data_IF_520599249442
#
_entry.id   IF_520599249442
#
_cell.length_a   1.000
_cell.length_b   1.000
_cell.length_c   1.000
_cell.angle_alpha   90.00
_cell.angle_beta   90.00
_cell.angle_gamma   90.00
#
_symmetry.space_group_name_H-M   'P 1'
#
loop_
_entity.id
_entity.type
_entity.pdbx_description
1 polymer ?
#
# COMPACT_ATOMS: atom_id res chain seq x y z
N UNK A 1 1.56 12.75 -19.80
CA UNK A 1 0.52 11.69 -19.41
C UNK A 1 0.73 11.04 -18.42
N UNK A 2 -0.53 11.29 -17.32
CA UNK A 2 -0.41 11.01 -15.78
C UNK A 2 -1.54 10.31 -16.05
N UNK A 3 -1.29 8.88 -15.53
CA UNK A 3 -1.62 7.60 -15.00
C UNK A 3 -2.15 7.78 -13.64
N UNK A 4 -3.32 8.66 -12.83
CA UNK A 4 -3.88 8.53 -11.72
C UNK A 4 -4.70 7.36 -11.98
N UNK A 5 -4.18 6.35 -11.26
CA UNK A 5 -4.70 4.95 -10.84
C UNK A 5 -5.55 5.94 -9.47
N UNK A 6 -6.75 6.20 -10.15
CA UNK A 6 -8.11 6.83 -8.78
C UNK A 6 -8.34 5.49 -7.95
N UNK A 7 -8.23 5.00 -7.19
CA UNK A 7 -8.07 4.00 -5.77
C UNK A 7 -7.35 3.93 -4.52
N UNK A 8 -6.07 4.64 -4.43
CA UNK A 8 -5.18 4.43 -3.88
C UNK A 8 -4.81 5.66 -3.31
N UNK A 9 -5.14 6.22 -2.24
CA UNK A 9 -4.24 7.83 -1.96
C UNK A 9 -2.61 7.75 -2.32
N UNK A 10 -2.02 6.76 -2.32
CA UNK A 10 -0.45 6.30 -2.33
C UNK A 10 -0.57 6.71 -4.36
N UNK A 11 0.22 7.78 -4.85
CA UNK A 11 0.77 7.58 -5.85
C UNK A 11 1.70 6.68 -6.48
N UNK A 12 1.16 6.09 -7.91
CA UNK A 12 1.85 5.56 -8.84
C UNK A 12 2.13 6.26 -10.10
N UNK A 13 3.80 6.28 -9.89
CA UNK A 13 4.08 6.72 -11.20
C UNK A 13 4.00 6.25 -12.27
N UNK A 14 4.43 4.93 -12.48
CA UNK A 14 4.40 3.91 -13.31
C UNK A 14 5.38 2.71 -13.65
N UNK A 15 6.01 2.39 -14.49
CA UNK A 15 6.54 1.20 -14.27
C UNK A 15 7.97 1.26 -14.90
N UNK A 16 8.71 0.92 -14.55
CA UNK A 16 10.20 0.79 -15.20
C UNK A 16 11.00 -0.66 -15.51
N UNK A 17 11.89 -0.55 -16.25
CA UNK A 17 12.96 -1.56 -16.53
C UNK A 17 14.08 -1.26 -15.93
N UNK A 18 14.62 -2.64 -14.91
CA UNK A 18 15.65 -3.08 -14.81
C UNK A 18 16.73 -3.58 -16.19
N UNK A 19 17.35 -2.74 -16.96
CA UNK A 19 18.31 -2.87 -18.14
C UNK A 19 19.03 -4.06 -17.97
N UNK A 20 19.24 -4.31 -16.78
CA UNK A 20 20.35 -5.14 -16.12
C UNK A 20 20.04 -6.66 -15.87
N UNK A 21 18.53 -7.12 -15.64
CA UNK A 21 18.27 -8.40 -15.59
C UNK A 21 16.81 -8.48 -16.15
N UNK A 22 16.30 -7.11 -17.03
CA UNK A 22 14.85 -7.17 -17.55
C UNK A 22 13.67 -7.30 -16.98
N UNK A 23 13.87 -7.54 -15.21
CA UNK A 23 12.68 -6.75 -14.41
C UNK A 23 11.80 -5.93 -14.66
N UNK A 24 10.37 -5.84 -14.47
CA UNK A 24 9.57 -4.71 -14.50
C UNK A 24 9.69 -4.50 -13.22
N UNK A 25 9.69 -2.91 -12.59
CA UNK A 25 9.36 -2.56 -11.28
C UNK A 25 8.40 -1.55 -11.16
N UNK A 26 7.58 -1.43 -10.39
CA UNK A 26 6.66 -0.14 -10.38
C UNK A 26 7.17 0.73 -9.68
N UNK A 27 6.60 1.75 -9.54
CA UNK A 27 7.34 3.48 -9.30
C UNK A 27 6.31 3.85 -8.58
N UNK A 28 6.34 3.91 -7.11
CA UNK A 28 5.29 5.06 -6.27
C UNK A 28 5.78 5.97 -5.68
N UNK A 29 4.53 6.99 -5.51
CA UNK A 29 5.39 7.86 -3.86
C UNK A 29 6.27 7.25 -2.69
N UNK A 30 7.17 7.94 -2.86
CA UNK A 30 8.19 7.80 -1.55
C UNK A 30 7.20 8.13 -0.18
N UNK A 31 6.98 7.19 0.41
CA UNK A 31 6.17 7.61 1.97
C UNK A 31 7.60 7.43 2.90
N UNK A 32 8.00 8.91 3.73
CA UNK A 32 8.65 9.23 4.23
C UNK A 32 9.42 8.74 5.74
N UNK A 33 8.26 8.06 6.39
CA UNK A 33 7.97 7.45 7.78
C UNK A 33 8.50 6.17 7.69
N UNK A 34 8.64 5.25 6.93
CA UNK A 34 8.27 4.10 6.58
C UNK A 34 6.89 3.26 6.79
N UNK A 35 7.17 1.91 7.14
CA UNK A 35 5.80 1.25 7.51
C UNK A 35 5.00 1.80 9.06
N UNK A 36 3.98 1.16 9.14
CA UNK A 36 3.17 1.88 10.58
C UNK A 36 3.72 0.84 11.48
N UNK A 37 4.33 -0.29 11.48
CA UNK A 37 5.17 -1.61 12.33
C UNK A 37 5.92 -0.22 12.90
N UNK A 38 7.02 -0.17 11.77
CA UNK A 38 8.55 0.98 12.39
C UNK A 38 8.05 2.34 12.66
N UNK A 39 7.38 3.14 12.47
CA UNK A 39 6.68 4.05 12.83
C UNK A 39 6.63 4.03 14.14
N UNK A 40 5.16 3.00 14.85
CA UNK A 40 4.77 2.78 15.89
C UNK A 40 5.99 2.32 17.04
N UNK A 41 6.72 1.84 16.47
CA UNK A 41 7.95 1.20 17.67
C UNK A 41 8.71 2.38 18.04
N UNK A 42 8.70 3.47 17.17
CA UNK A 42 9.62 4.49 17.38
C UNK A 42 8.60 5.83 18.08
N UNK A 43 7.57 5.88 17.69
CA UNK A 43 6.64 7.48 17.91
C UNK A 43 5.23 7.38 18.62
N UNK A 44 4.76 5.80 19.05
CA UNK A 44 3.66 5.30 19.72
C UNK A 44 3.60 6.39 21.08
N UNK A 45 4.15 6.44 21.26
CA UNK A 45 4.38 7.79 22.79
C UNK A 45 4.09 9.36 22.55
N UNK A 46 4.48 9.10 21.46
CA UNK A 46 4.08 10.61 20.68
C UNK A 46 3.05 11.31 20.48
N UNK A 47 2.36 9.97 19.23
CA UNK A 47 1.16 9.99 18.81
C UNK A 47 0.02 10.48 19.70
N UNK A 48 -0.28 11.60 19.47
CA UNK A 48 -1.59 12.37 20.43
C UNK A 48 -3.03 11.43 19.54
N UNK A 49 -4.36 11.21 20.33
CA UNK A 49 -5.30 10.92 19.95
C UNK A 49 -5.96 11.10 18.44
N UNK A 50 -5.50 12.45 17.86
CA UNK A 50 -5.78 12.67 16.59
C UNK A 50 -5.07 12.36 15.70
N UNK A 51 -4.20 11.61 16.15
CA UNK A 51 -2.95 11.38 14.84
C UNK A 51 -3.38 9.86 14.40
N UNK A 52 -4.06 9.21 15.68
CA UNK A 52 -4.45 8.13 15.85
C UNK A 52 -5.65 7.97 15.34
N UNK A 53 -6.59 8.47 15.25
CA UNK A 53 -8.25 8.87 14.80
C UNK A 53 -7.60 8.85 13.21
N UNK A 54 -6.64 9.77 12.73
CA UNK A 54 -6.87 10.33 11.63
C UNK A 54 -6.02 8.86 10.47
N UNK A 55 -4.91 8.22 11.26
CA UNK A 55 -4.47 7.06 10.92
C UNK A 55 -5.83 5.96 10.37
N UNK A 56 -6.02 6.08 11.05
CA UNK A 56 -7.47 4.80 11.32
C UNK A 56 -8.70 4.85 10.21
N UNK A 57 -8.92 5.83 10.16
CA UNK A 57 -9.72 6.90 9.56
C UNK A 57 -9.43 6.59 7.88
N UNK A 58 -7.85 6.92 7.54
CA UNK A 58 -7.02 6.84 6.15
C UNK A 58 -6.98 5.45 5.76
N UNK A 59 -6.57 4.19 6.76
CA UNK A 59 -7.00 2.81 6.41
C UNK A 59 -8.33 2.40 6.12
N UNK A 60 -9.33 2.55 7.01
CA UNK A 60 -10.49 2.05 6.71
C UNK A 60 -11.00 2.81 5.07
N UNK A 61 -10.53 4.18 4.57
CA UNK A 61 -11.11 4.67 3.79
C UNK A 61 -10.57 4.12 2.74
N UNK A 62 -9.02 3.69 2.32
CA UNK A 62 -7.89 2.76 1.86
C UNK A 62 -8.83 1.07 1.63
N UNK A 63 -9.31 0.58 2.73
CA UNK A 63 -9.96 -0.62 2.62
C UNK A 63 -11.38 -0.06 2.03
N UNK A 64 -12.10 0.39 2.18
CA UNK A 64 -13.43 0.83 1.71
C UNK A 64 -13.26 0.82 0.23
N UNK A 65 -12.23 1.60 0.12
CA UNK A 65 -11.98 1.65 -1.79
C UNK A 65 -11.57 0.37 -2.16
N UNK A 66 -10.57 -0.31 -1.72
CA UNK A 66 -10.39 -1.66 -2.16
C UNK A 66 -11.49 -3.34 -2.33
N UNK A 67 -12.49 -2.68 -1.32
CA UNK A 67 -13.36 -3.54 -1.61
C UNK A 67 -14.38 -3.02 -2.38
N UNK A 68 -14.35 -2.09 -2.79
CA UNK A 68 -15.49 -1.62 -3.62
C UNK A 68 -15.36 -1.92 -4.90
N UNK A 69 -13.90 -1.84 -5.30
CA UNK A 69 -13.46 -2.31 -6.11
C UNK A 69 -13.34 -3.72 -6.46
N UNK A 70 -14.19 -4.67 -5.47
CA UNK A 70 -13.67 -6.20 -5.54
C UNK A 70 -12.71 -7.16 -5.67
N UNK A 71 -11.87 -6.29 -4.89
CA UNK A 71 -10.63 -6.77 -4.22
C UNK A 71 -10.82 -7.02 -2.89
N UNK A 72 -9.84 -8.04 -2.61
CA UNK A 72 -9.62 -8.34 -1.05
C UNK A 72 -7.89 -7.85 -1.32
N UNK A 73 -7.06 -7.71 0.02
CA UNK A 73 -5.54 -7.01 -0.24
C UNK A 73 -4.75 -8.70 0.00
N UNK A 74 -5.60 -9.35 0.73
CA UNK A 74 -4.22 -10.82 0.72
C UNK A 74 -3.39 -11.16 1.91
N UNK A 75 -2.86 -9.38 2.29
CA UNK A 75 -2.15 -9.61 3.36
C UNK A 75 -1.51 -8.39 3.85
N UNK A 76 -2.73 -8.16 4.15
CA UNK A 76 -3.50 -6.95 5.37
C UNK A 76 -2.77 -7.26 6.67
N UNK A 77 -1.02 -6.06 6.93
CA UNK A 77 -0.74 -5.67 8.30
C UNK A 77 0.00 -4.29 8.13
N UNK A 78 -0.06 -3.85 9.76
CA UNK A 78 0.99 -2.89 9.66
C UNK A 78 2.12 -2.58 9.11
N UNK A 79 3.05 -3.55 8.94
CA UNK A 79 3.59 -4.02 7.65
C UNK A 79 3.93 -3.31 6.41
N UNK A 80 2.74 -3.66 5.61
CA UNK A 80 2.30 -2.82 4.43
C UNK A 80 0.83 -1.81 4.50
N UNK A 81 1.43 -0.82 5.60
CA UNK A 81 0.38 0.30 5.68
C UNK A 81 1.92 1.11 5.60
N UNK A 82 2.06 2.08 4.87
CA UNK A 82 3.02 3.36 4.70
C UNK A 82 2.67 4.37 5.45
N UNK A 83 3.52 5.26 6.14
CA UNK A 83 3.49 6.51 6.85
C UNK A 83 4.23 7.32 6.15
N UNK A 84 3.42 8.86 5.99
CA UNK A 84 3.94 9.84 5.31
C UNK A 84 3.70 10.92 5.90
N UNK A 85 4.60 11.68 6.38
CA UNK A 85 4.33 12.87 6.74
C UNK A 85 4.71 13.84 6.21
N UNK A 86 3.77 15.28 5.95
CA UNK A 86 3.72 16.16 4.88
C UNK A 86 4.84 17.52 6.03
N UNK A 87 4.69 18.59 4.98
CA UNK A 87 5.78 20.01 5.77
C UNK A 87 5.08 20.28 6.80
N UNK A 88 3.80 20.67 6.46
CA UNK A 88 2.79 21.05 7.41
C UNK A 88 2.44 20.20 8.67
N UNK A 89 3.29 18.78 8.88
CA UNK A 89 3.21 18.16 9.86
C UNK A 89 1.99 17.01 10.24
N UNK A 90 0.93 17.16 8.65
CA UNK A 90 0.00 16.17 8.35
C UNK A 90 0.38 14.98 8.57
N UNK A 91 -0.24 13.83 9.00
CA UNK A 91 0.24 12.41 8.90
C UNK A 91 -0.69 11.42 7.98
N UNK A 92 -0.56 10.69 6.97
CA UNK A 92 -1.11 10.12 5.94
C UNK A 92 -1.06 9.02 6.01
N UNK A 93 -2.02 8.02 6.00
CA UNK A 93 -1.67 6.40 5.96
C UNK A 93 -1.99 5.81 4.55
N UNK A 94 -1.13 5.06 3.93
CA UNK A 94 -1.35 4.42 2.67
C UNK A 94 -1.43 2.26 3.06
N UNK A 95 -2.62 2.12 2.34
CA UNK A 95 -2.66 0.51 2.01
C UNK A 95 -1.44 0.81 1.04
N UNK A 96 -0.07 -0.34 0.74
CA UNK A 96 0.58 -0.79 0.35
C UNK A 96 0.51 -2.23 -0.30
N UNK A 97 1.53 -2.77 -1.00
CA UNK A 97 1.67 -4.05 -1.34
C UNK A 97 0.32 -5.07 -1.49
N UNK A 98 0.20 -4.56 -3.08
CA UNK A 98 -1.22 -5.45 -3.20
C UNK A 98 -0.41 -7.06 -4.15
N UNK A 99 0.19 -7.26 -3.60
CA UNK A 99 1.13 -8.26 -4.39
C UNK A 99 -0.09 -9.56 -4.59
N UNK A 100 -0.55 -9.53 -3.26
CA UNK A 100 -1.63 -11.02 -2.61
C UNK A 100 -2.95 -10.19 -2.50
N UNK A 101 -3.26 -9.20 -3.39
CA UNK A 101 -4.23 -9.05 -3.96
C UNK A 101 -5.17 -9.66 -4.69
N UNK A 102 -6.67 -10.14 -4.46
CA UNK A 102 -7.55 -11.09 -5.46
C UNK A 102 -8.97 -10.66 -5.75
N UNK A 103 -8.99 -10.67 -6.68
CA UNK A 103 -10.78 -10.08 -6.99
C UNK A 103 -12.15 -11.23 -5.88
N UNK A 104 -12.90 -10.84 -5.48
CA UNK A 104 -13.42 -11.16 -4.86
C UNK A 104 -14.17 -12.88 -5.71
N UNK A 105 -14.38 -12.60 -6.50
CA UNK A 105 -14.79 -13.70 -7.51
C UNK A 105 -13.79 -15.24 -8.18
N UNK A 106 -12.71 -14.90 -7.83
CA UNK A 106 -11.81 -15.88 -8.12
C UNK A 106 -11.48 -16.51 -7.18
N UNK A 107 -12.27 -16.97 -6.29
CA UNK A 107 -11.63 -17.48 -5.09
C UNK A 107 -11.98 -18.99 -5.63
N UNK A 108 -12.67 -19.38 -6.51
CA UNK A 108 -13.24 -20.62 -6.91
C UNK A 108 -12.31 -21.18 -8.14
N UNK A 109 -11.30 -20.98 -8.49
CA UNK A 109 -10.30 -20.77 -9.70
C UNK A 109 -8.59 -21.04 -9.06
N UNK A 110 -8.66 -22.53 -8.65
CA UNK A 110 -7.62 -23.56 -8.29
C UNK A 110 -6.27 -22.59 -8.70
N UNK A 111 -5.20 -22.85 -7.84
CA UNK A 111 -3.95 -22.20 -8.17
C UNK A 111 -3.23 -22.17 -9.09
N UNK A 112 -3.62 -20.75 -10.11
CA UNK A 112 -3.20 -20.05 -10.87
C UNK A 112 -2.45 -18.70 -10.11
N UNK A 113 -1.13 -19.02 -9.49
CA UNK A 113 -0.23 -18.32 -9.28
C UNK A 113 0.43 -17.11 -10.25
N UNK A 114 -0.67 -16.35 -9.65
CA UNK A 114 -0.02 -14.94 -10.72
C UNK A 114 0.77 -14.50 -9.71
N UNK A 115 2.10 -14.58 -9.59
CA UNK A 115 3.44 -14.05 -8.68
C UNK A 115 4.42 -15.01 -9.19
N UNK A 116 5.27 -14.37 -10.14
CA UNK A 116 6.21 -15.48 -10.16
C UNK A 116 7.24 -14.93 -9.09
N UNK A 117 7.10 -16.16 -8.72
CA UNK A 117 8.41 -16.30 -7.52
C UNK A 117 9.75 -16.24 -8.37
N UNK A 118 10.61 -14.89 -8.31
CA UNK A 118 12.14 -15.49 -8.35
C UNK A 118 12.55 -16.41 -8.02
N UNK A 119 12.57 -17.70 -8.44
CA UNK A 119 13.98 -18.47 -8.33
C UNK A 119 15.39 -18.05 -9.39
N UNK A 120 15.85 -17.45 -8.36
CA UNK A 120 17.54 -18.01 -8.11
C UNK A 120 18.31 -17.52 -7.14
#
# INVERSE_FOLDING_TARGET
MQFRLVGSNLEVYGITQNTTNDEYLMVFQYANKGSLHEFLLSNFRELNWKNKLNQLYDISTNLIKLHKAEYVHGDFHSGNILQDQYINGDLISYIADLGLSRKKDESDLDDSICGARSVN
#
